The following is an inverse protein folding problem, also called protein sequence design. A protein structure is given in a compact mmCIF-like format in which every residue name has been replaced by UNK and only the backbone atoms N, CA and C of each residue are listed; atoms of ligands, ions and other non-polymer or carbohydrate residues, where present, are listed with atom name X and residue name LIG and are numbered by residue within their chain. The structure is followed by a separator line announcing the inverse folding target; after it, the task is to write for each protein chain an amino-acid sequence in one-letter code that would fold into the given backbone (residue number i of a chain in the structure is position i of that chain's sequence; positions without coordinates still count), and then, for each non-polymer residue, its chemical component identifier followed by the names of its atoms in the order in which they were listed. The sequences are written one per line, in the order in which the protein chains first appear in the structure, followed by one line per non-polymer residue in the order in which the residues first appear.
data_IF_819369731806
#
_entry.id   IF_819369731806
#
_cell.length_a   1.000
_cell.length_b   1.000
_cell.length_c   1.000
_cell.angle_alpha   90.00
_cell.angle_beta   90.00
_cell.angle_gamma   90.00
#
_symmetry.space_group_name_H-M   'P 1'
#
loop_
_entity.id
_entity.type
_entity.pdbx_description
1 polymer ?
#
# COMPACT_ATOMS: atom_id res chain seq x y z
N UNK A 1 -61.53 5.26 -3.54
CA UNK A 1 -60.43 6.18 -3.39
C UNK A 1 -59.10 4.96 -2.19
N UNK A 2 -59.42 3.71 -2.20
CA UNK A 2 -58.71 2.88 -1.52
C UNK A 2 -57.65 2.34 -2.65
N UNK A 3 -58.07 1.92 -3.92
CA UNK A 3 -56.83 1.48 -4.71
C UNK A 3 -55.89 2.99 -5.02
N UNK A 4 -55.91 3.94 -4.79
CA UNK A 4 -54.99 5.33 -4.61
C UNK A 4 -54.13 5.14 -3.85
N UNK A 5 -54.70 4.96 -2.82
CA UNK A 5 -53.36 5.02 -1.32
C UNK A 5 -52.38 3.97 -1.35
N UNK A 6 -53.04 2.69 -1.97
CA UNK A 6 -52.25 1.66 -2.01
C UNK A 6 -50.62 2.05 -2.75
N UNK A 7 -51.36 1.98 -4.25
CA UNK A 7 -50.24 2.80 -5.48
C UNK A 7 -48.69 3.47 -4.62
N UNK A 8 -49.70 4.77 -4.08
CA UNK A 8 -48.63 5.48 -2.97
C UNK A 8 -47.62 5.11 -2.33
N UNK A 9 -48.36 4.20 -1.50
CA UNK A 9 -47.44 3.51 -0.49
C UNK A 9 -46.19 2.90 -0.98
N UNK A 10 -46.82 2.10 -2.35
CA UNK A 10 -45.91 0.71 -2.79
C UNK A 10 -44.42 1.84 -3.27
N UNK A 11 -45.03 3.04 -3.83
CA UNK A 11 -43.74 3.98 -4.70
C UNK A 11 -42.94 4.35 -3.66
N UNK A 12 -43.42 4.74 -2.73
CA UNK A 12 -42.81 5.41 -1.40
C UNK A 12 -41.58 4.16 -0.63
N UNK A 13 -41.96 2.80 -1.19
CA UNK A 13 -41.67 1.72 -0.24
C UNK A 13 -40.41 1.26 -1.30
N UNK A 14 -40.76 1.48 -2.60
CA UNK A 14 -39.72 1.04 -3.33
C UNK A 14 -38.63 2.24 -3.48
N UNK A 15 -38.65 3.55 -2.86
CA UNK A 15 -38.24 4.46 -3.42
C UNK A 15 -36.75 4.47 -1.74
N UNK A 16 -37.43 4.17 -1.41
CA UNK A 16 -36.51 3.97 0.61
C UNK A 16 -35.85 2.70 -0.36
N UNK A 17 -35.92 1.41 -1.03
CA UNK A 17 -35.22 0.37 -1.23
C UNK A 17 -34.24 1.06 -1.92
N UNK A 18 -34.56 2.17 -3.09
CA UNK A 18 -33.31 2.44 -3.97
C UNK A 18 -32.40 3.02 -3.54
N UNK A 19 -32.72 4.38 -2.26
CA UNK A 19 -31.99 4.97 -1.14
C UNK A 19 -31.09 4.29 -0.80
N UNK A 20 -31.62 2.84 -0.35
CA UNK A 20 -30.48 2.19 0.43
C UNK A 20 -29.43 0.98 -0.17
N UNK A 21 -29.84 0.82 -1.29
CA UNK A 21 -29.17 0.26 -2.42
C UNK A 21 -28.08 1.49 -2.84
N UNK A 22 -28.41 2.50 -3.23
CA UNK A 22 -27.41 3.48 -4.18
C UNK A 22 -26.57 3.59 -2.70
N UNK A 23 -26.79 3.93 -1.49
CA UNK A 23 -26.15 4.44 0.22
C UNK A 23 -24.61 2.92 0.10
N UNK A 24 -25.59 1.69 0.16
CA UNK A 24 -24.90 0.70 0.16
C UNK A 24 -23.78 0.72 -1.24
N UNK A 25 -23.80 1.20 -2.06
CA UNK A 25 -22.89 1.09 -3.30
C UNK A 25 -21.93 1.99 -2.48
N UNK A 26 -22.35 3.62 -2.36
CA UNK A 26 -21.60 4.37 -2.13
C UNK A 26 -20.20 4.02 -1.09
N UNK A 27 -20.95 3.71 -0.06
CA UNK A 27 -20.40 2.76 1.37
C UNK A 27 -19.36 1.97 0.84
N UNK A 28 -19.31 1.20 -0.20
CA UNK A 28 -18.96 -0.25 -0.86
C UNK A 28 -17.57 0.85 -2.05
N UNK A 29 -18.06 1.56 -2.45
CA UNK A 29 -16.91 2.52 -3.15
C UNK A 29 -16.10 3.46 -2.30
N UNK A 30 -16.48 3.84 -1.31
CA UNK A 30 -15.36 4.66 -0.39
C UNK A 30 -14.68 3.58 0.24
N UNK A 31 -14.97 2.34 0.72
CA UNK A 31 -13.65 1.51 1.37
C UNK A 31 -13.19 0.97 0.07
N UNK A 32 -13.73 0.60 -0.78
CA UNK A 32 -12.71 0.23 -1.76
C UNK A 32 -11.28 1.51 -2.19
N UNK A 33 -11.61 2.71 -2.82
CA UNK A 33 -10.91 3.61 -2.30
C UNK A 33 -10.19 3.86 -1.11
N UNK A 34 -10.57 3.39 -0.25
CA UNK A 34 -9.56 3.71 1.39
C UNK A 34 -8.50 2.48 1.21
N UNK A 35 -8.87 1.61 1.04
CA UNK A 35 -8.27 0.08 0.90
C UNK A 35 -6.81 0.45 -0.38
N UNK A 36 -7.49 0.69 -1.67
CA UNK A 36 -6.41 1.19 -2.39
C UNK A 36 -5.53 2.44 -1.86
N UNK A 37 -5.80 3.09 -1.43
CA UNK A 37 -5.19 4.33 -0.97
C UNK A 37 -4.04 4.09 0.29
N UNK A 38 -4.92 2.85 1.10
CA UNK A 38 -3.97 2.58 1.84
C UNK A 38 -2.73 1.71 1.51
N UNK A 39 -3.38 0.75 0.41
CA UNK A 39 -2.30 -0.56 -0.09
C UNK A 39 -1.39 0.77 -1.24
N UNK A 40 -1.51 1.50 -1.73
CA UNK A 40 -0.85 2.58 -2.43
C UNK A 40 0.45 3.05 -1.17
N UNK A 41 0.07 3.73 -0.13
CA UNK A 41 0.52 4.18 0.86
C UNK A 41 2.21 3.09 1.41
N UNK A 42 1.25 2.07 1.80
CA UNK A 42 2.40 0.44 2.23
C UNK A 42 3.30 0.55 1.45
N UNK A 43 2.85 0.36 -0.41
CA UNK A 43 3.96 -0.30 -1.18
C UNK A 43 5.15 0.99 -1.25
N UNK A 44 4.71 2.45 -1.47
CA UNK A 44 5.57 3.70 -1.35
C UNK A 44 6.69 3.79 0.12
N UNK A 45 5.67 3.84 1.21
CA UNK A 45 6.75 3.00 2.37
C UNK A 45 8.21 2.21 2.46
N UNK A 46 7.18 0.86 1.65
CA UNK A 46 8.23 -0.11 1.44
C UNK A 46 9.93 0.48 0.79
N UNK A 47 8.98 0.60 -0.61
CA UNK A 47 10.14 1.33 -1.52
C UNK A 47 10.95 2.06 -0.83
N UNK A 48 10.53 3.23 -0.13
CA UNK A 48 11.05 4.40 0.35
C UNK A 48 12.45 3.55 1.53
N UNK A 49 11.78 2.33 2.65
CA UNK A 49 12.57 1.60 3.64
C UNK A 49 13.50 1.16 2.57
N UNK A 50 13.80 0.37 1.87
CA UNK A 50 14.75 -0.66 0.70
C UNK A 50 15.53 0.63 0.03
N UNK A 51 15.50 1.49 -0.23
CA UNK A 51 16.04 2.68 -0.81
C UNK A 51 17.10 3.52 0.24
N UNK A 52 16.70 3.92 1.16
CA UNK A 52 17.33 4.39 2.54
C UNK A 52 18.41 3.09 2.28
N UNK A 53 17.89 1.86 3.15
CA UNK A 53 18.50 0.66 3.31
C UNK A 53 20.04 0.41 2.20
N UNK A 54 19.57 0.89 1.09
CA UNK A 54 20.08 0.68 -0.61
C UNK A 54 21.69 1.94 -0.16
N UNK A 55 21.16 3.03 0.22
CA UNK A 55 22.08 4.02 0.30
C UNK A 55 22.82 4.06 1.39
N UNK A 56 22.57 3.58 2.21
CA UNK A 56 22.87 3.66 3.75
C UNK A 56 24.18 2.24 3.85
N UNK A 57 23.76 1.22 2.68
CA UNK A 57 24.89 -0.02 2.81
C UNK A 57 25.91 0.80 1.61
N UNK A 58 25.28 1.85 0.39
CA UNK A 58 26.76 1.89 0.16
C UNK A 58 27.27 3.22 0.82
N UNK A 59 26.74 3.93 1.62
CA UNK A 59 27.78 5.08 2.36
C UNK A 59 28.51 4.13 3.57
N UNK A 60 28.31 2.97 3.81
CA UNK A 60 28.76 2.37 4.81
C UNK A 60 30.17 1.47 4.17
N UNK A 61 29.66 0.96 3.21
CA UNK A 61 30.90 0.75 1.93
C UNK A 61 31.79 1.47 1.67
N UNK A 62 31.31 2.74 1.34
CA UNK A 62 32.44 3.75 0.87
C UNK A 62 33.45 4.51 2.22
N UNK A 63 33.24 4.13 3.00
CA UNK A 63 33.27 4.73 4.47
C UNK A 63 34.07 3.34 5.32
N UNK A 64 34.08 2.35 4.74
CA UNK A 64 34.68 1.02 5.27
C UNK A 64 36.16 1.40 5.12
N UNK A 65 37.08 0.81 5.86
CA UNK A 65 38.51 0.87 5.89
C UNK A 65 38.85 -0.23 4.86
N UNK A 66 39.67 -0.13 4.02
CA UNK A 66 40.40 -1.16 2.93
C UNK A 66 40.56 -2.42 3.90
N UNK A 67 40.94 -2.56 4.96
CA UNK A 67 40.76 -3.51 5.99
C UNK A 67 39.53 -4.41 6.15
N UNK A 68 38.42 -3.80 6.51
CA UNK A 68 37.21 -4.23 6.53
C UNK A 68 37.07 -4.65 5.06
N UNK A 69 36.64 -4.28 4.62
CA UNK A 69 36.54 -4.62 2.98
C UNK A 69 37.18 -5.84 2.68
N UNK A 70 38.45 -6.12 2.73
CA UNK A 70 39.15 -6.77 2.53
C UNK A 70 39.09 -8.31 3.11
N UNK A 71 38.76 -7.85 4.52
CA UNK A 71 38.30 -9.06 5.84
C UNK A 71 36.90 -9.45 5.32
N UNK A 72 36.19 -8.51 4.91
CA UNK A 72 34.85 -9.10 4.22
C UNK A 72 34.93 -10.06 2.58
N UNK A 73 35.94 -9.72 2.31
CA UNK A 73 36.17 -10.37 0.95
C UNK A 73 37.11 -11.42 0.91
N UNK A 74 36.59 -13.00 0.02
CA UNK A 74 37.28 -14.19 -0.15
C UNK A 74 38.72 -14.28 -0.19
N UNK A 75 39.52 -12.48 -0.50
CA UNK A 75 40.74 -12.54 -0.74
C UNK A 75 41.55 -12.43 0.65
N UNK A 76 42.57 -13.76 0.26
CA UNK A 76 43.63 -13.44 1.18
C UNK A 76 44.97 -12.64 0.34
N UNK A 77 45.04 -11.54 1.23
CA UNK A 77 45.92 -10.59 0.79
C UNK A 77 47.47 -11.57 0.83
N UNK A 78 47.67 -12.47 1.75
CA UNK A 78 48.69 -13.47 1.77
C UNK A 78 48.97 -13.92 0.59
N UNK A 79 48.22 -14.31 -0.61
CA UNK A 79 48.66 -15.24 -1.85
C UNK A 79 48.86 -14.33 -2.44
N UNK A 80 49.20 -13.04 -2.43
CA UNK A 80 49.29 -11.78 -3.65
C UNK A 80 50.72 -10.44 -3.24
N UNK A 81 51.27 -11.57 -1.82
CA UNK A 81 52.25 -10.37 -2.02
C UNK A 81 53.57 -11.57 -1.84
N UNK A 82 53.70 -12.74 -2.52
CA UNK A 82 54.83 -13.51 -3.06
C UNK A 82 55.59 -12.62 -3.44
#
# INVERSE_FOLDING_TARGET
MAKKRQAQQKGKQDEKVQLKDALQKDVLEKLKQAKQELAAVEVEKKRAEEERKREERKQRERNKSFAELLEESDLDWKRYKG
#
